data_IF_958491750280
#
_entry.id   IF_958491750280
#
_cell.length_a   1.000
_cell.length_b   1.000
_cell.length_c   1.000
_cell.angle_alpha   90.00
_cell.angle_beta   90.00
_cell.angle_gamma   90.00
#
_symmetry.space_group_name_H-M   'P 1'
#
loop_
_entity.id
_entity.type
_entity.pdbx_description
1 polymer ?
#
# COMPACT_ATOMS: atom_id res chain seq x y z
N UNK A 1 -31.32 -15.53 14.41
CA UNK A 1 -30.47 -14.95 13.40
C UNK A 1 -30.47 -15.78 11.78
N UNK A 2 -30.97 -15.25 10.96
CA UNK A 2 -31.11 -16.21 9.73
C UNK A 2 -29.37 -16.57 9.47
N UNK A 3 -28.87 -17.73 8.49
CA UNK A 3 -27.86 -18.06 8.21
C UNK A 3 -27.31 -16.53 7.04
N UNK A 4 -28.47 -15.93 6.33
CA UNK A 4 -28.41 -15.04 5.56
C UNK A 4 -27.59 -13.95 5.88
N UNK A 5 -28.24 -13.39 7.74
CA UNK A 5 -27.97 -12.39 7.94
C UNK A 5 -26.27 -12.35 8.42
N UNK A 6 -25.96 -13.58 9.25
CA UNK A 6 -24.73 -14.26 9.58
C UNK A 6 -23.71 -13.84 8.55
N UNK A 7 -23.84 -14.66 7.42
CA UNK A 7 -23.00 -14.42 6.03
C UNK A 7 -22.61 -12.99 5.48
N UNK A 8 -23.32 -12.11 5.59
CA UNK A 8 -23.83 -10.69 5.80
C UNK A 8 -22.49 -9.92 6.26
N UNK A 9 -23.00 -10.15 7.80
CA UNK A 9 -22.46 -9.52 8.55
C UNK A 9 -20.97 -9.79 8.44
N UNK A 10 -20.29 -11.08 8.55
CA UNK A 10 -19.17 -11.53 8.14
C UNK A 10 -18.53 -11.02 7.04
N UNK A 11 -19.50 -10.79 6.06
CA UNK A 11 -18.52 -10.28 4.77
C UNK A 11 -18.44 -8.53 4.88
N UNK A 12 -19.02 -8.21 5.62
CA UNK A 12 -19.43 -6.52 6.55
C UNK A 12 -18.01 -6.20 7.38
N UNK A 13 -17.16 -7.15 8.42
CA UNK A 13 -16.19 -7.35 8.87
C UNK A 13 -15.45 -7.57 8.26
N UNK A 14 -15.31 -8.43 7.40
CA UNK A 14 -13.99 -8.89 6.29
C UNK A 14 -13.77 -7.32 5.58
N UNK A 15 -14.89 -6.52 4.97
CA UNK A 15 -14.71 -5.85 4.00
C UNK A 15 -13.96 -4.62 5.21
N UNK A 16 -14.08 -4.37 6.32
CA UNK A 16 -14.06 -3.54 7.60
C UNK A 16 -12.34 -4.05 7.30
N UNK A 17 -11.70 -5.51 7.64
CA UNK A 17 -10.66 -5.37 8.10
C UNK A 17 -9.41 -5.52 6.86
N UNK A 18 -10.03 -5.69 5.89
CA UNK A 18 -9.47 -5.12 4.35
C UNK A 18 -9.20 -3.83 4.25
N UNK A 19 -10.14 -2.83 4.46
CA UNK A 19 -10.15 -1.46 4.54
C UNK A 19 -8.85 -1.42 5.31
N UNK A 20 -9.14 -1.34 6.52
CA UNK A 20 -8.50 -0.62 7.36
C UNK A 20 -6.61 -0.78 7.23
N UNK A 21 -6.24 -2.72 6.62
CA UNK A 21 -5.41 -3.01 6.31
C UNK A 21 -4.56 -2.08 5.28
N UNK A 22 -5.29 -1.91 4.12
CA UNK A 22 -5.26 -1.21 2.78
C UNK A 22 -4.85 0.06 3.37
N UNK A 23 -5.48 1.27 3.94
CA UNK A 23 -5.75 2.37 4.87
C UNK A 23 -4.51 2.38 5.58
N UNK A 24 -3.77 1.40 6.45
CA UNK A 24 -2.74 1.60 7.36
C UNK A 24 -1.32 1.10 6.07
N UNK A 25 -1.20 0.98 5.34
CA UNK A 25 -0.63 0.39 4.30
C UNK A 25 -0.30 1.39 2.92
N UNK A 26 -1.12 2.45 2.97
CA UNK A 26 -1.59 3.33 2.35
C UNK A 26 -0.72 4.36 3.07
N UNK A 27 -0.88 5.35 4.26
CA UNK A 27 -0.52 5.42 5.07
C UNK A 27 1.10 5.73 5.24
N UNK A 28 1.18 4.20 5.52
CA UNK A 28 2.90 3.87 5.51
C UNK A 28 4.18 3.61 4.44
N UNK A 29 3.12 3.63 3.22
CA UNK A 29 3.41 3.77 1.89
C UNK A 29 3.97 5.19 1.47
N UNK A 30 3.11 6.09 2.04
CA UNK A 30 3.23 7.56 1.74
C UNK A 30 4.38 8.25 2.45
N UNK A 31 4.21 7.66 3.89
CA UNK A 31 5.31 8.45 4.72
C UNK A 31 7.08 7.90 4.20
N UNK A 32 7.10 6.37 3.83
CA UNK A 32 8.13 5.87 3.47
C UNK A 32 8.45 6.86 1.90
N UNK A 33 7.72 6.77 1.18
CA UNK A 33 7.85 8.04 0.09
C UNK A 33 8.62 9.30 0.45
N UNK A 34 7.96 9.89 1.03
CA UNK A 34 8.30 11.09 2.18
C UNK A 34 9.76 10.95 2.25
N UNK A 35 10.37 9.59 3.27
CA UNK A 35 11.81 10.01 3.47
C UNK A 35 12.51 9.40 2.41
N UNK A 36 12.07 8.49 1.38
CA UNK A 36 12.95 8.64 -0.02
C UNK A 36 13.40 9.46 -0.24
N UNK A 37 12.22 10.64 -0.93
CA UNK A 37 12.41 11.76 -1.51
C UNK A 37 13.60 12.69 -0.14
N UNK A 38 13.34 12.74 0.69
CA UNK A 38 14.13 13.56 2.04
C UNK A 38 15.86 13.12 1.34
N UNK A 39 16.06 11.63 1.64
CA UNK A 39 17.51 11.41 1.22
C UNK A 39 17.74 11.58 -0.23
N UNK A 40 16.85 11.13 -0.69
CA UNK A 40 17.24 11.26 -2.68
C UNK A 40 17.36 12.66 -2.88
N UNK A 41 16.99 13.91 -2.47
CA UNK A 41 16.99 15.30 -2.37
C UNK A 41 18.67 15.63 -1.57
N UNK A 42 19.08 15.43 -0.39
CA UNK A 42 20.01 15.30 0.06
C UNK A 42 21.19 14.20 -0.34
N UNK A 43 21.13 13.70 -1.15
CA UNK A 43 22.31 13.07 -2.17
C UNK A 43 22.43 13.62 -3.39
N UNK A 44 21.02 14.33 -3.81
CA UNK A 44 21.11 15.28 -4.93
C UNK A 44 22.34 16.17 -4.62
N UNK A 45 22.51 16.71 -3.58
CA UNK A 45 22.89 17.93 -3.20
C UNK A 45 23.96 17.64 -3.13
N UNK A 46 24.62 16.51 -2.65
CA UNK A 46 26.15 15.78 -2.88
C UNK A 46 26.42 15.71 -3.72
N UNK A 47 25.50 15.08 -5.03
CA UNK A 47 26.26 15.02 -6.40
C UNK A 47 26.32 16.29 -7.46
N UNK A 48 25.83 16.95 -6.74
CA UNK A 48 25.30 18.35 -7.75
C UNK A 48 26.77 19.50 -6.80
N UNK A 49 26.86 19.68 -6.12
CA UNK A 49 27.81 20.58 -5.32
C UNK A 49 29.20 19.63 -5.06
N UNK A 50 29.36 18.69 -4.47
CA UNK A 50 30.42 17.72 -4.06
C UNK A 50 30.65 17.38 -5.11
N UNK A 51 30.53 16.45 -5.52
CA UNK A 51 30.77 15.99 -6.78
C UNK A 51 31.16 16.30 -8.11
N UNK A 52 30.26 17.37 -8.44
CA UNK A 52 30.50 18.15 -9.58
C UNK A 52 29.40 17.38 -10.89
N UNK A 53 28.42 16.50 -10.69
CA UNK A 53 27.90 15.70 -11.31
C UNK A 53 27.27 16.84 -12.22
N UNK A 54 27.16 16.50 -13.71
CA UNK A 54 25.95 17.21 -14.60
C UNK A 54 24.65 17.76 -14.00
N UNK A 55 24.15 18.16 -14.12
CA UNK A 55 22.40 18.93 -13.51
C UNK A 55 21.55 18.19 -14.78
N UNK A 56 22.20 17.70 -15.47
CA UNK A 56 21.17 17.02 -16.50
C UNK A 56 21.27 15.00 -16.18
N UNK A 57 22.31 14.56 -15.27
CA UNK A 57 22.04 13.56 -14.52
C UNK A 57 21.28 13.36 -13.69
N UNK A 58 21.48 14.40 -12.47
CA UNK A 58 20.59 14.42 -11.66
C UNK A 58 18.77 14.92 -11.89
N UNK A 59 18.64 15.49 -13.01
CA UNK A 59 17.48 15.82 -13.76
C UNK A 59 16.68 14.76 -13.79
N UNK A 60 17.32 13.94 -14.69
CA UNK A 60 16.56 12.69 -15.46
C UNK A 60 16.24 11.12 -13.81
N UNK A 61 17.80 11.01 -12.90
CA UNK A 61 17.22 10.54 -11.97
C UNK A 61 16.25 10.73 -11.22
N UNK A 62 16.31 12.12 -10.69
CA UNK A 62 15.16 12.56 -9.89
C UNK A 62 13.68 12.37 -10.52
N UNK A 63 13.54 12.78 -11.86
CA UNK A 63 12.32 12.42 -12.50
C UNK A 63 11.87 11.10 -12.29
N UNK A 64 12.94 10.00 -12.53
CA UNK A 64 12.32 8.74 -12.80
C UNK A 64 12.27 8.18 -11.43
N UNK A 65 12.72 8.69 -9.89
CA UNK A 65 12.42 8.36 -8.91
C UNK A 65 11.37 8.81 -8.32
N UNK A 66 10.40 10.21 -9.16
CA UNK A 66 9.29 10.78 -9.47
C UNK A 66 8.08 9.89 -9.54
N UNK A 67 8.55 9.25 -10.88
CA UNK A 67 7.78 8.88 -11.51
C UNK A 67 7.17 7.39 -10.33
N UNK A 68 8.26 6.40 -10.41
CA UNK A 68 8.44 5.18 -9.80
C UNK A 68 7.79 5.41 -8.57
N UNK A 69 7.54 6.91 -7.48
CA UNK A 69 7.40 6.61 -6.53
C UNK A 69 5.39 7.37 -6.46
N UNK A 70 5.52 7.84 -7.75
CA UNK A 70 4.12 8.04 -8.37
C UNK A 70 3.18 6.46 -8.09
N UNK A 71 3.96 6.03 -9.02
CA UNK A 71 3.35 4.45 -9.01
C UNK A 71 3.14 3.32 -8.05
N UNK A 72 4.35 3.69 -7.72
CA UNK A 72 4.24 2.94 -5.79
C UNK A 72 2.64 3.51 -5.05
N UNK A 73 2.28 4.78 -5.46
CA UNK A 73 1.57 4.91 -3.84
C UNK A 73 0.42 4.81 -4.79
N UNK A 74 -0.16 5.06 -6.03
CA UNK A 74 -1.47 5.01 -6.50
C UNK A 74 -1.67 3.35 -6.62
N UNK A 75 -0.82 2.65 -7.10
CA UNK A 75 -0.92 0.98 -7.57
C UNK A 75 -0.55 -0.03 -6.51
N UNK A 76 0.67 0.64 -5.56
CA UNK A 76 1.02 -0.39 -4.46
C UNK A 76 -0.52 -0.71 -3.24
N UNK A 77 -0.69 0.02 -3.07
CA UNK A 77 -2.42 0.15 -2.03
C UNK A 77 -3.13 -1.23 -2.90
N UNK A 78 -3.62 -1.16 -4.36
CA UNK A 78 -4.35 -1.79 -5.12
C UNK A 78 -3.71 -3.34 -5.06
N UNK A 79 -2.73 -3.17 -5.51
CA UNK A 79 -2.36 -4.61 -5.37
C UNK A 79 -2.05 -5.32 -4.25
N UNK A 80 -1.91 -4.59 -2.99
CA UNK A 80 -2.24 -4.92 -1.30
C UNK A 80 -2.90 -5.60 -1.58
N UNK A 81 -4.30 -4.78 -1.27
CA UNK A 81 -5.92 -5.06 -1.84
C UNK A 81 -5.93 -6.46 -2.47
N UNK A 82 -5.75 -6.39 -3.74
CA UNK A 82 -6.07 -7.71 -4.40
C UNK A 82 -4.94 -9.35 -3.73
N UNK A 83 -4.16 -8.61 -2.87
CA UNK A 83 -3.17 -9.97 -2.17
C UNK A 83 -4.02 -10.40 -0.99
N UNK A 84 -4.78 -9.32 -0.27
CA UNK A 84 -5.59 -9.58 1.24
C UNK A 84 -7.04 -9.87 0.79
N UNK A 85 -7.58 -9.97 -0.51
CA UNK A 85 -8.71 -10.50 -0.66
C UNK A 85 -8.63 -12.04 -1.48
N UNK A 86 -7.46 -12.17 -1.82
CA UNK A 86 -6.89 -13.09 -2.25
C UNK A 86 -6.52 -14.63 -0.96
N UNK A 87 -6.28 -14.07 0.24
CA UNK A 87 -6.07 -14.78 1.68
C UNK A 87 -7.22 -14.93 2.19
N UNK A 88 -8.30 -15.63 1.63
CA UNK A 88 -9.66 -15.15 2.45
C UNK A 88 -9.52 -16.06 3.80
N UNK A 89 -10.55 -15.59 4.85
CA UNK A 89 -10.81 -16.12 5.90
C UNK A 89 -12.02 -17.17 5.68
N UNK A 90 -11.65 -18.51 5.25
CA UNK A 90 -12.56 -19.61 5.55
C UNK A 90 -13.49 -18.88 6.65
N UNK A 91 -14.55 -19.33 6.54
CA UNK A 91 -15.72 -19.25 7.34
C UNK A 91 -16.06 -20.11 8.91
N UNK A 92 -16.32 -20.24 9.95
CA UNK A 92 -15.52 -20.92 11.09
C UNK A 92 -16.94 -22.12 11.13
N UNK A 93 -16.39 -23.26 10.60
CA UNK A 93 -17.50 -24.54 10.19
C UNK A 93 -18.50 -24.74 11.47
N UNK A 94 -18.07 -24.56 12.64
CA UNK A 94 -18.95 -24.45 13.97
C UNK A 94 -19.94 -23.33 14.07
N UNK A 95 -19.92 -22.10 13.45
CA UNK A 95 -20.97 -21.25 13.38
C UNK A 95 -21.81 -21.58 12.12
N UNK A 96 -21.43 -22.19 11.03
CA UNK A 96 -22.07 -22.60 9.79
C UNK A 96 -22.96 -23.54 10.33
N UNK A 97 -22.47 -24.84 10.85
CA UNK A 97 -23.71 -25.63 11.62
C UNK A 97 -24.63 -25.67 12.65
N UNK A 98 -24.71 -24.27 13.22
CA UNK A 98 -25.37 -23.66 14.13
C UNK A 98 -26.93 -23.28 13.67
N UNK A 99 -26.54 -23.18 12.76
CA UNK A 99 -28.15 -22.77 11.28
C UNK A 99 -28.59 -23.48 10.39
N UNK A 100 -28.07 -24.79 10.47
CA UNK A 100 -28.99 -25.90 9.88
C UNK A 100 -29.72 -26.49 10.62
#
# INVERSE_FOLDING_TARGET
MNQLSYLAELEELRRQQISDKVSKYRKFSIFLAIIIHVIAFVTGIVMLVILSYSFTTFLVFHATMQILAYLNIYYGPKLYEKQLRKKAIKPDPLMLNKFK
#
